data_IF_232416927660
#
_entry.id   IF_232416927660
#
_cell.length_a   1.000
_cell.length_b   1.000
_cell.length_c   1.000
_cell.angle_alpha   90.00
_cell.angle_beta   90.00
_cell.angle_gamma   90.00
#
_symmetry.space_group_name_H-M   'P 1'
#
loop_
_entity.id
_entity.type
_entity.pdbx_description
1 polymer ?
#
# COMPACT_ATOMS: atom_id res chain seq x y z
N UNK A 1 -7.31 0.94 4.74
CA UNK A 1 -6.58 0.80 3.67
C UNK A 1 -5.30 -1.05 4.46
N UNK A 2 -6.08 -1.97 3.97
CA UNK A 2 -5.19 -3.21 3.87
C UNK A 2 -4.51 -3.25 3.06
N UNK A 3 -3.03 -3.74 3.03
CA UNK A 3 -1.63 -4.14 2.33
C UNK A 3 -1.64 -5.51 2.40
N UNK A 4 -1.40 -6.10 1.39
CA UNK A 4 -0.93 -7.27 0.88
C UNK A 4 0.22 -7.72 0.32
N UNK A 5 0.84 -8.93 0.25
CA UNK A 5 1.80 -9.10 -0.51
C UNK A 5 1.10 -10.17 -1.71
N UNK A 6 1.56 -10.01 -3.07
CA UNK A 6 0.89 -10.64 -4.28
C UNK A 6 1.43 -12.13 -3.84
N UNK A 7 0.20 -13.38 -3.78
CA UNK A 7 0.46 -14.76 -3.76
C UNK A 7 1.32 -14.88 -2.71
N UNK A 8 1.48 -14.71 -1.59
CA UNK A 8 1.71 -14.68 -0.57
C UNK A 8 0.56 -15.38 0.58
N UNK A 9 0.56 -16.40 1.44
CA UNK A 9 1.85 -17.41 1.22
C UNK A 9 1.96 -18.08 -0.17
N UNK A 10 0.84 -17.80 -0.55
CA UNK A 10 0.74 -19.18 -2.19
C UNK A 10 -0.53 -18.17 -2.85
N UNK A 11 -0.43 -19.00 -4.04
CA UNK A 11 -1.80 -17.86 -5.16
C UNK A 11 -3.02 -18.29 -4.27
N UNK A 12 -2.94 -19.35 -3.88
CA UNK A 12 -4.54 -19.51 -3.48
C UNK A 12 -5.36 -18.70 -1.78
N UNK A 13 -3.79 -18.67 -0.85
CA UNK A 13 -4.27 -17.91 0.38
C UNK A 13 -4.27 -16.66 0.02
N UNK A 14 -3.70 -15.74 -1.57
CA UNK A 14 -3.51 -14.52 -1.43
C UNK A 14 -4.80 -14.15 -2.14
N UNK A 15 -5.61 -14.74 -3.33
CA UNK A 15 -6.73 -15.01 -3.34
C UNK A 15 -7.97 -14.63 -1.95
N UNK A 16 -7.80 -15.79 -1.14
CA UNK A 16 -8.69 -15.96 -0.26
C UNK A 16 -8.44 -14.41 0.19
N UNK A 17 -7.40 -14.09 0.68
CA UNK A 17 -7.18 -12.43 1.62
C UNK A 17 -7.43 -11.67 0.75
N UNK A 18 -8.00 -11.25 -0.81
CA UNK A 18 -8.02 -10.12 -1.10
C UNK A 18 -9.46 -10.34 -1.05
N UNK A 19 -9.92 -11.43 -1.32
CA UNK A 19 -11.48 -11.29 -1.03
C UNK A 19 -11.98 -11.20 0.25
N UNK A 20 -11.39 -11.43 1.39
CA UNK A 20 -11.84 -11.46 2.77
C UNK A 20 -11.19 -9.44 2.88
N UNK A 21 -10.52 -9.29 2.38
CA UNK A 21 -10.43 -7.68 2.25
C UNK A 21 -11.46 -6.61 2.19
N UNK A 22 -12.41 -7.30 0.58
CA UNK A 22 -13.45 -6.81 0.25
C UNK A 22 -15.00 -7.08 1.12
N UNK A 23 -15.13 -8.17 1.43
CA UNK A 23 -15.95 -8.19 2.40
C UNK A 23 -15.98 -7.64 3.74
N UNK A 24 -14.57 -7.27 4.62
CA UNK A 24 -14.85 -7.04 5.54
C UNK A 24 -14.69 -5.11 5.27
N UNK A 25 -14.85 -4.41 4.00
CA UNK A 25 -15.31 -3.64 3.73
C UNK A 25 -14.11 -2.47 3.51
N UNK A 26 -12.76 -2.96 2.86
CA UNK A 26 -12.01 -1.97 2.85
C UNK A 26 -11.66 -0.92 2.29
N UNK A 27 -11.29 0.16 1.72
CA UNK A 27 -11.82 0.98 1.30
C UNK A 27 -10.74 1.53 -0.12
N UNK A 28 -10.12 0.91 0.34
CA UNK A 28 -9.07 0.34 -0.90
C UNK A 28 -7.74 -0.61 -0.99
N UNK A 29 -7.26 -1.15 -1.70
CA UNK A 29 -6.15 -2.40 -0.99
C UNK A 29 -4.90 -1.88 -1.89
N UNK A 30 -4.00 -2.05 -1.14
CA UNK A 30 -2.78 -1.70 -1.71
C UNK A 30 -2.06 -2.90 -1.31
N UNK A 31 -1.42 -3.41 -2.92
CA UNK A 31 -0.97 -4.50 -4.02
C UNK A 31 0.37 -4.20 -3.80
N UNK A 32 1.10 -5.29 -2.92
CA UNK A 32 2.25 -5.17 -2.90
C UNK A 32 3.14 -5.91 -4.27
N UNK A 33 3.58 -5.79 -5.42
CA UNK A 33 4.24 -6.63 -6.66
C UNK A 33 5.37 -7.54 -5.85
N UNK A 34 5.68 -8.77 -5.52
CA UNK A 34 6.74 -9.21 -5.20
C UNK A 34 8.33 -8.55 -5.61
N UNK A 35 9.16 -8.50 -5.13
CA UNK A 35 10.38 -8.11 -5.86
C UNK A 35 11.51 -9.24 -5.23
N UNK A 36 12.68 -8.84 -5.48
CA UNK A 36 13.89 -9.42 -4.86
C UNK A 36 14.59 -8.63 -4.47
N UNK A 37 14.95 -7.23 -4.56
CA UNK A 37 15.85 -6.24 -4.15
C UNK A 37 14.71 -5.09 -3.23
N UNK A 38 13.87 -5.52 -2.69
CA UNK A 38 12.99 -4.48 -1.50
C UNK A 38 13.56 -3.59 -1.00
N UNK A 39 14.24 -2.82 -1.23
CA UNK A 39 15.06 -1.43 -0.72
C UNK A 39 14.19 -0.60 0.21
N UNK A 40 12.57 -0.53 0.03
CA UNK A 40 12.04 0.60 0.93
C UNK A 40 10.95 -0.68 1.85
N UNK A 41 10.78 -1.74 1.94
CA UNK A 41 10.50 -2.32 2.62
C UNK A 41 10.92 -3.14 3.84
N UNK A 42 9.79 -3.21 5.24
CA UNK A 42 10.40 -4.15 6.42
C UNK A 42 10.19 -5.38 6.36
N UNK A 43 11.58 -5.97 7.35
CA UNK A 43 11.71 -7.31 7.59
C UNK A 43 10.61 -8.14 7.06
N UNK A 44 9.49 -7.89 7.76
CA UNK A 44 7.95 -8.32 7.56
C UNK A 44 7.44 -8.73 6.08
N UNK A 45 7.33 -7.48 5.55
CA UNK A 45 7.38 -7.17 3.93
C UNK A 45 8.23 -8.10 2.91
N UNK A 46 9.49 -7.79 3.48
CA UNK A 46 10.48 -8.37 2.63
C UNK A 46 10.74 -10.42 2.57
N UNK A 47 10.55 -10.72 4.12
CA UNK A 47 10.35 -12.00 4.46
C UNK A 47 9.07 -12.44 3.03
N UNK A 48 7.76 -11.71 3.32
CA UNK A 48 6.60 -12.42 2.17
C UNK A 48 6.99 -11.95 0.95
N UNK A 49 7.74 -11.15 0.92
CA UNK A 49 8.06 -10.93 -1.12
C UNK A 49 8.70 -12.24 -1.24
N UNK A 50 10.16 -13.10 -0.46
CA UNK A 50 10.56 -13.63 -0.50
C UNK A 50 10.55 -15.44 -0.42
N UNK A 51 8.92 -15.11 0.07
CA UNK A 51 8.17 -16.51 0.06
C UNK A 51 7.44 -16.62 -0.87
N UNK A 52 6.16 -15.27 -1.70
CA UNK A 52 5.88 -15.21 -2.49
C UNK A 52 6.45 -15.63 -3.62
N UNK A 53 7.89 -14.94 -4.13
CA UNK A 53 8.58 -15.73 -4.95
C UNK A 53 8.88 -16.92 -5.20
N UNK A 54 9.37 -17.60 -4.19
CA UNK A 54 9.59 -19.01 -3.60
C UNK A 54 8.51 -19.55 -4.35
N UNK A 55 7.47 -19.02 -3.61
CA UNK A 55 6.09 -20.14 -4.50
C UNK A 55 5.74 -19.59 -5.85
N UNK A 56 6.64 -18.73 -6.84
CA UNK A 56 6.48 -18.83 -8.01
C UNK A 56 5.24 -17.27 -8.19
N UNK A 57 5.29 -16.24 -7.18
CA UNK A 57 3.97 -15.04 -7.58
C UNK A 57 5.32 -14.68 -8.51
N UNK A 58 4.49 -13.85 -9.22
CA UNK A 58 4.84 -12.74 -10.45
C UNK A 58 4.20 -11.16 -10.37
N UNK A 59 4.42 -10.55 -11.46
CA UNK A 59 3.43 -9.70 -12.04
C UNK A 59 2.18 -9.80 -12.47
N UNK A 60 2.29 -11.06 -12.69
CA UNK A 60 1.27 -11.72 -13.35
C UNK A 60 0.28 -12.38 -12.35
N UNK A 61 0.86 -12.36 -11.43
CA UNK A 61 -0.25 -12.79 -9.97
C UNK A 61 -0.55 -11.80 -9.08
N UNK A 62 -0.24 -10.88 -9.19
CA UNK A 62 -0.74 -9.56 -8.79
C UNK A 62 -1.93 -8.71 -10.05
N UNK A 63 -1.48 -8.90 -11.10
CA UNK A 63 -2.51 -8.32 -12.12
C UNK A 63 -3.78 -9.01 -12.06
N UNK A 64 -3.43 -10.69 -11.73
CA UNK A 64 -4.70 -11.38 -11.36
C UNK A 64 -4.93 -11.36 -10.63
N UNK A 65 -4.94 -11.15 -8.95
CA UNK A 65 -5.75 -10.82 -7.86
C UNK A 65 -6.31 -9.29 -7.84
N UNK A 66 -5.57 -8.74 -8.91
CA UNK A 66 -6.28 -7.44 -9.45
C UNK A 66 -7.71 -7.10 -9.74
N UNK A 67 -7.51 -8.18 -10.71
CA UNK A 67 -9.04 -8.90 -11.78
C UNK A 67 -10.09 -9.34 -10.74
N UNK A 68 -9.89 -10.13 -10.04
CA UNK A 68 -10.72 -11.00 -9.59
C UNK A 68 -11.35 -10.02 -8.42
N UNK A 69 -10.65 -8.81 -8.07
CA UNK A 69 -11.63 -7.84 -7.00
C UNK A 69 -11.43 -6.40 -7.35
N UNK A 70 -10.81 -5.83 -8.25
CA UNK A 70 -10.73 -4.67 -8.60
C UNK A 70 -12.15 -3.36 -9.28
N UNK A 71 -12.73 -4.36 -9.29
CA UNK A 71 -14.29 -4.03 -9.83
C UNK A 71 -15.33 -3.43 -8.29
N UNK A 72 -14.86 -4.25 -7.40
CA UNK A 72 -15.33 -3.87 -5.47
C UNK A 72 -14.69 -2.83 -5.31
N UNK A 73 -12.91 -2.89 -5.24
CA UNK A 73 -12.39 -2.36 -4.38
C UNK A 73 -11.38 -1.53 -5.19
N UNK A 74 -11.02 -0.33 -5.20
CA UNK A 74 -9.60 0.07 -5.36
C UNK A 74 -8.82 -0.41 -5.37
N UNK A 75 -7.75 -0.94 -6.39
CA UNK A 75 -6.55 -1.53 -6.16
C UNK A 75 -5.33 -0.49 -6.70
N UNK A 76 -4.59 -0.39 -5.52
CA UNK A 76 -3.18 0.62 -5.98
C UNK A 76 -1.88 -0.81 -5.81
N UNK A 77 -0.88 -0.42 -6.85
CA UNK A 77 -0.10 -1.26 -6.58
C UNK A 77 1.21 -1.07 -5.90
N UNK A 78 1.58 -1.50 -5.38
CA UNK A 78 3.19 -0.74 -4.97
C UNK A 78 4.14 -2.00 -5.45
N UNK A 79 4.98 -1.22 -6.62
CA UNK A 79 6.09 -1.61 -7.75
C UNK A 79 7.21 -0.79 -7.56
N UNK A 80 8.60 -1.56 -7.62
CA UNK A 80 9.60 -0.76 -7.31
C UNK A 80 9.57 -0.44 -9.01
N UNK A 81 10.21 0.49 -9.26
CA UNK A 81 11.13 1.31 -10.50
C UNK A 81 11.61 0.36 -11.21
N UNK A 82 12.21 -0.34 -11.30
CA UNK A 82 12.86 -1.71 -11.59
C UNK A 82 11.23 -2.60 -12.24
N UNK A 83 10.85 -2.61 -11.79
CA UNK A 83 9.59 -3.91 -12.32
C UNK A 83 8.81 -2.69 -13.48
N UNK A 84 8.39 -1.25 -13.05
CA UNK A 84 7.72 -0.62 -13.87
C UNK A 84 8.34 -0.34 -14.93
N UNK A 85 9.91 -0.38 -15.17
CA UNK A 85 10.48 -0.37 -16.08
C UNK A 85 11.11 -1.01 -17.14
N UNK A 86 11.29 -2.62 -16.56
CA UNK A 86 11.59 -3.57 -17.08
C UNK A 86 10.49 -4.46 -18.77
N UNK A 87 9.20 -4.23 -18.05
CA UNK A 87 8.26 -4.83 -19.32
C UNK A 87 7.40 -3.70 -20.11
N UNK A 88 8.65 -3.91 -20.52
CA UNK A 88 8.45 -2.64 -22.08
C UNK A 88 7.96 -0.98 -21.67
N UNK A 89 8.74 -0.57 -20.74
CA UNK A 89 8.59 0.70 -19.71
C UNK A 89 7.30 0.86 -19.11
N UNK A 90 7.25 2.08 -19.02
CA UNK A 90 6.06 2.54 -17.78
C UNK A 90 5.21 3.05 -18.26
N UNK A 91 4.95 2.99 -19.78
CA UNK A 91 3.66 2.86 -20.57
C UNK A 91 3.36 1.72 -21.05
N UNK A 92 3.49 0.68 -21.03
CA UNK A 92 3.76 -0.65 -21.03
C UNK A 92 2.82 -1.21 -19.70
N UNK A 93 3.58 -0.78 -18.37
CA UNK A 93 3.38 -1.37 -17.56
C UNK A 93 1.72 -0.84 -16.82
N UNK A 94 1.63 0.59 -17.04
CA UNK A 94 0.19 1.40 -16.95
C UNK A 94 -0.58 1.06 -17.87
N UNK A 95 -0.57 0.20 -19.08
CA UNK A 95 -1.27 -0.25 -19.96
C UNK A 95 -2.21 -1.77 -19.16
N UNK A 96 -0.74 -2.65 -18.31
CA UNK A 96 -1.39 -3.94 -18.13
C UNK A 96 -1.87 -3.74 -16.67
N UNK A 97 -1.89 -2.92 -16.27
CA UNK A 97 -1.99 -2.74 -14.63
C UNK A 97 -3.70 -1.52 -15.03
N UNK A 98 -3.84 -1.38 -15.76
CA UNK A 98 -5.59 -0.61 -15.92
C UNK A 98 -6.17 -1.06 -16.77
N UNK A 99 -5.28 -2.34 -17.40
CA UNK A 99 -6.44 -3.28 -18.02
C UNK A 99 -6.64 -4.46 -16.59
N UNK A 100 -5.94 -4.59 -15.59
CA UNK A 100 -6.34 -5.03 -14.87
C UNK A 100 -7.59 -4.53 -13.78
N UNK A 101 -7.44 -3.26 -13.60
CA UNK A 101 -8.47 -2.64 -12.90
C UNK A 101 -7.90 -2.03 -11.66
N UNK A 102 -6.28 -1.52 -11.58
CA UNK A 102 -5.92 -0.61 -11.13
C UNK A 102 -6.58 0.51 -11.08
N UNK A 103 -5.86 1.19 -9.34
CA UNK A 103 -6.63 2.72 -9.90
C UNK A 103 -5.52 3.41 -9.32
N UNK A 104 -4.17 2.96 -9.38
CA UNK A 104 -3.11 3.74 -8.78
C UNK A 104 -1.89 2.57 -8.89
N UNK A 105 -0.80 3.17 -8.63
CA UNK A 105 0.47 2.85 -8.66
C UNK A 105 1.17 3.57 -7.49
N UNK A 106 2.12 3.14 -6.84
CA UNK A 106 3.32 3.50 -5.49
C UNK A 106 4.35 2.90 -5.79
N UNK A 107 5.43 3.63 -6.37
CA UNK A 107 6.77 3.42 -6.34
C UNK A 107 7.51 4.31 -5.84
N UNK A 108 7.89 3.40 -4.63
CA UNK A 108 8.71 3.69 -3.37
C UNK A 108 10.19 4.04 -3.67
N UNK A 109 10.90 4.02 -4.70
CA UNK A 109 12.08 4.14 -5.07
C UNK A 109 12.00 5.10 -5.97
N UNK A 110 11.25 5.57 -6.79
CA UNK A 110 11.15 6.57 -7.62
C UNK A 110 11.04 8.33 -7.31
N UNK A 111 11.46 9.01 -7.20
CA UNK A 111 11.81 10.47 -6.80
C UNK A 111 10.59 10.82 -7.65
N UNK A 112 10.13 12.34 -7.04
CA UNK A 112 8.85 13.14 -7.51
C UNK A 112 10.21 13.92 -8.52
N UNK A 113 11.42 14.17 -9.03
CA UNK A 113 12.22 14.72 -9.51
C UNK A 113 12.53 14.10 -10.97
N UNK A 114 12.31 12.63 -10.45
CA UNK A 114 12.90 11.53 -11.80
C UNK A 114 11.63 10.78 -12.54
N UNK A 115 10.01 11.10 -11.73
CA UNK A 115 9.08 10.37 -12.37
C UNK A 115 8.27 11.09 -13.36
N UNK A 116 8.97 11.97 -13.87
CA UNK A 116 8.18 12.79 -14.90
C UNK A 116 7.37 11.60 -16.49
N UNK A 117 8.51 11.05 -16.83
CA UNK A 117 8.14 9.88 -17.29
C UNK A 117 6.77 8.77 -16.96
N UNK A 118 7.06 8.21 -16.13
CA UNK A 118 6.41 7.18 -15.30
C UNK A 118 5.00 8.26 -14.71
N UNK A 119 5.04 9.54 -14.43
CA UNK A 119 3.77 10.10 -14.24
C UNK A 119 2.95 10.16 -15.48
N UNK A 120 3.36 10.73 -16.46
CA UNK A 120 2.91 11.16 -17.85
C UNK A 120 1.82 10.01 -18.34
N UNK A 121 3.16 8.25 -18.11
CA UNK A 121 2.56 7.25 -18.86
C UNK A 121 1.28 7.28 -18.14
N UNK A 122 1.14 7.23 -16.61
CA UNK A 122 -0.17 6.92 -15.71
C UNK A 122 -1.16 7.49 -15.82
N UNK A 123 -0.57 8.84 -15.90
CA UNK A 123 -1.85 9.74 -16.16
C UNK A 123 -2.54 9.67 -17.48
N UNK A 124 -1.94 9.08 -18.61
CA UNK A 124 -2.33 8.80 -20.09
C UNK A 124 -3.43 7.74 -19.83
N UNK A 125 -3.36 6.63 -18.90
CA UNK A 125 -3.95 5.51 -18.55
C UNK A 125 -5.04 5.66 -17.60
N UNK A 126 -4.81 6.82 -17.02
CA UNK A 126 -5.91 7.23 -16.16
C UNK A 126 -5.62 6.49 -14.82
N UNK A 127 -4.21 6.13 -14.12
CA UNK A 127 -3.90 5.57 -12.87
C UNK A 127 -3.04 6.74 -12.38
N UNK A 128 -3.76 6.87 -11.09
CA UNK A 128 -2.81 8.05 -10.11
C UNK A 128 -1.41 7.05 -9.63
N UNK A 129 -0.06 8.08 -9.57
CA UNK A 129 1.35 8.02 -9.37
C UNK A 129 1.12 8.27 -7.54
N UNK A 130 0.47 7.55 -6.85
CA UNK A 130 0.67 8.15 -5.58
C UNK A 130 2.36 8.14 -4.94
N UNK A 131 2.29 9.65 -4.25
CA UNK A 131 3.71 9.93 -3.67
C UNK A 131 3.82 9.46 -2.16
N UNK A 132 5.19 9.47 -2.28
CA UNK A 132 5.57 9.36 -0.85
C UNK A 132 5.97 10.47 -0.53
N UNK A 133 5.37 10.74 1.36
CA UNK A 133 6.31 11.68 2.12
C UNK A 133 6.81 10.69 3.49
N UNK A 134 8.29 11.34 3.82
CA UNK A 134 9.11 10.94 4.95
C UNK A 134 9.27 12.16 5.87
N UNK A 135 8.77 11.92 7.03
CA UNK A 135 9.46 12.54 7.95
C UNK A 135 11.13 13.61 8.03
N UNK A 136 11.91 13.17 7.03
CA UNK A 136 12.84 13.29 6.72
C UNK A 136 12.54 14.33 5.47
N UNK A 137 11.42 14.98 5.10
CA UNK A 137 11.03 15.46 3.17
C UNK A 137 11.05 16.98 3.69
N UNK A 138 11.93 17.87 3.41
CA UNK A 138 12.03 19.23 3.71
C UNK A 138 10.82 20.11 3.12
N UNK A 139 9.97 21.08 3.61
CA UNK A 139 8.96 21.85 3.62
C UNK A 139 8.79 22.16 1.91
N UNK A 140 9.66 22.84 1.31
CA UNK A 140 9.88 23.06 -0.12
C UNK A 140 9.45 21.80 -1.01
N UNK A 141 10.13 20.74 -0.97
CA UNK A 141 9.86 19.14 -1.08
C UNK A 141 8.42 18.97 -0.86
N UNK A 142 8.07 18.75 0.44
CA UNK A 142 6.51 18.61 0.73
C UNK A 142 5.57 18.95 -0.26
N UNK A 143 5.61 20.37 -0.09
CA UNK A 143 4.91 21.45 -1.21
C UNK A 143 4.97 20.60 -2.35
N UNK A 144 5.59 20.84 -3.13
CA UNK A 144 5.92 20.11 -4.74
C UNK A 144 5.44 18.84 -4.70
N UNK A 145 5.20 17.71 -3.56
CA UNK A 145 4.80 16.58 -4.22
C UNK A 145 3.48 17.15 -3.37
N UNK A 146 2.57 17.80 -3.02
CA UNK A 146 1.57 18.04 -2.43
C UNK A 146 0.72 18.44 -3.82
N UNK A 147 1.39 19.68 -4.78
CA UNK A 147 1.12 19.88 -5.89
C UNK A 147 0.98 18.89 -6.90
N UNK A 148 1.71 17.86 -7.16
CA UNK A 148 1.67 17.02 -8.04
C UNK A 148 1.48 15.92 -7.39
N UNK A 149 0.86 15.65 -6.51
CA UNK A 149 -0.17 14.47 -6.05
C UNK A 149 -1.77 14.05 -6.64
N UNK A 150 -1.76 12.51 -7.13
CA UNK A 150 -3.27 12.21 -7.19
C UNK A 150 -3.34 11.46 -6.52
N UNK A 151 -4.90 10.50 -6.37
CA UNK A 151 -5.56 9.78 -5.62
C UNK A 151 -5.15 10.63 -4.64
N UNK A 152 -4.27 9.85 -3.43
CA UNK A 152 -3.61 10.78 -2.66
C UNK A 152 -2.25 10.53 -2.15
N UNK A 153 -1.93 11.03 -0.29
CA UNK A 153 -0.73 10.89 -0.38
C UNK A 153 -0.35 9.62 0.63
N UNK A 154 0.82 9.37 0.54
CA UNK A 154 1.22 8.27 1.63
C UNK A 154 2.09 9.25 2.65
N UNK A 155 1.99 9.16 3.80
CA UNK A 155 3.01 9.61 4.59
C UNK A 155 3.69 8.37 5.23
N UNK A 156 4.50 8.12 5.65
CA UNK A 156 5.41 6.71 6.10
C UNK A 156 6.09 7.53 7.39
N UNK A 157 5.55 6.45 8.33
CA UNK A 157 6.18 7.14 9.88
C UNK A 157 7.70 7.45 10.41
N UNK A 158 8.53 6.33 9.40
CA UNK A 158 9.92 6.26 9.84
C UNK A 158 10.48 5.84 9.25
N UNK A 159 11.89 6.72 9.54
CA UNK A 159 12.99 6.29 8.67
C UNK A 159 13.46 5.20 9.82
N UNK A 160 13.42 3.36 9.35
CA UNK A 160 14.06 2.62 9.91
C UNK A 160 12.85 1.60 11.03
N UNK A 161 13.11 0.19 10.50
CA UNK A 161 12.21 -0.60 11.40
C UNK A 161 10.76 -0.75 12.02
N UNK A 162 9.76 -1.42 11.04
CA UNK A 162 8.37 -1.75 11.57
C UNK A 162 8.30 -2.33 12.46
N UNK A 163 8.39 -1.55 13.76
CA UNK A 163 8.06 -2.19 15.50
C UNK A 163 6.50 -1.67 15.83
N UNK A 164 5.93 -2.37 16.24
CA UNK A 164 4.32 -1.68 17.08
C UNK A 164 5.16 -1.21 18.18
N UNK A 165 4.66 0.44 17.97
CA UNK A 165 4.94 1.43 18.55
C UNK A 165 3.43 1.88 19.59
N UNK A 166 3.87 2.15 20.84
CA UNK A 166 2.55 2.20 21.40
C UNK A 166 1.84 4.13 21.35
N UNK A 167 2.67 4.70 20.88
CA UNK A 167 2.02 6.13 20.95
C UNK A 167 2.71 6.51 19.81
N UNK A 168 1.30 7.55 18.90
CA UNK A 168 1.95 8.28 17.75
C UNK A 168 2.93 9.42 17.96
N UNK A 169 4.07 9.31 17.18
CA UNK A 169 4.96 10.65 17.75
C UNK A 169 4.75 11.70 17.19
N UNK A 170 4.76 13.18 18.06
CA UNK A 170 4.22 14.34 17.71
C UNK A 170 4.87 14.99 16.12
N UNK A 171 5.90 14.30 15.60
CA UNK A 171 6.45 14.72 15.14
C UNK A 171 6.12 14.32 13.30
N UNK A 172 5.38 13.26 13.40
CA UNK A 172 3.89 12.48 12.49
C UNK A 172 2.91 13.54 12.30
N UNK A 173 2.08 13.80 13.58
CA UNK A 173 1.34 14.70 13.57
C UNK A 173 1.31 15.54 13.16
N UNK A 174 2.49 16.89 13.55
CA UNK A 174 3.07 17.57 12.81
C UNK A 174 3.27 17.90 10.95
N UNK A 175 3.49 16.78 10.57
CA UNK A 175 3.51 16.38 9.75
C UNK A 175 2.62 16.07 8.83
N UNK A 176 1.84 15.52 9.32
CA UNK A 176 0.28 15.19 8.68
C UNK A 176 -0.34 16.30 8.77
N UNK A 177 -0.72 17.11 9.69
CA UNK A 177 -0.84 18.06 9.59
C UNK A 177 -0.76 19.40 8.78
N UNK A 178 0.64 19.20 8.63
CA UNK A 178 1.38 20.63 7.80
C UNK A 178 1.02 19.76 5.93
N UNK A 179 0.89 18.46 5.65
CA UNK A 179 0.50 17.75 4.59
C UNK A 179 -0.77 18.55 4.07
N UNK A 180 -1.63 17.77 5.11
CA UNK A 180 -3.55 18.19 4.76
C UNK A 180 -3.66 20.13 4.62
N UNK A 181 -2.96 20.93 5.42
CA UNK A 181 -3.01 22.20 5.05
C UNK A 181 -2.77 22.29 3.64
N UNK A 182 -1.40 21.84 3.15
CA UNK A 182 -1.01 22.13 1.37
C UNK A 182 -1.80 21.43 0.02
N UNK A 183 -1.86 20.05 0.90
CA UNK A 183 -2.24 19.13 0.05
C UNK A 183 -4.22 19.39 -0.66
N UNK A 184 -4.66 19.04 -2.41
CA UNK A 184 -5.80 18.84 -2.37
C UNK A 184 -6.26 17.87 -2.52
N UNK A 185 -5.20 16.50 -2.04
CA UNK A 185 -5.39 15.00 -2.22
C UNK A 185 -5.64 14.48 -0.67
N UNK A 186 -6.61 13.20 -0.16
CA UNK A 186 -6.96 12.61 1.04
C UNK A 186 -4.88 12.42 1.20
N UNK A 187 -5.01 12.35 2.96
CA UNK A 187 -3.53 11.79 3.20
C UNK A 187 -3.13 11.06 4.41
N UNK A 188 -2.84 9.58 3.53
CA UNK A 188 -3.08 8.51 4.27
C UNK A 188 -1.90 8.02 4.98
N UNK A 189 -1.54 7.46 6.03
CA UNK A 189 -0.80 7.22 7.18
C UNK A 189 -0.28 6.00 6.60
N UNK A 190 0.91 4.84 7.07
CA UNK A 190 1.29 4.24 7.29
C UNK A 190 2.22 3.90 8.59
N UNK A 191 2.18 3.37 9.47
CA UNK A 191 2.62 4.13 10.73
C UNK A 191 3.04 2.24 11.89
N UNK A 192 3.03 1.19 11.08
CA UNK A 192 2.93 0.01 11.64
C UNK A 192 2.36 -0.31 12.60
N UNK A 193 0.87 0.06 12.37
CA UNK A 193 -0.34 -0.36 13.21
C UNK A 193 -0.14 -1.56 13.65
N UNK A 194 -0.58 -2.48 14.44
CA UNK A 194 -0.76 -3.51 15.28
C UNK A 194 -1.76 -3.90 15.84
N UNK A 195 -2.77 -2.77 16.31
CA UNK A 195 -3.78 -3.33 16.86
C UNK A 195 -5.12 -2.20 16.43
N UNK A 196 -6.26 -2.02 16.40
CA UNK A 196 -7.33 -1.63 16.22
C UNK A 196 -7.33 -0.17 16.76
N UNK A 197 -6.94 -0.05 18.19
CA UNK A 197 -6.66 1.20 18.97
C UNK A 197 -5.83 2.30 18.19
N UNK A 198 -4.79 1.70 18.10
CA UNK A 198 -3.71 2.52 16.89
C UNK A 198 -4.13 2.75 15.74
N UNK A 199 -4.74 1.62 14.79
CA UNK A 199 -5.54 2.53 13.66
C UNK A 199 -6.59 3.47 14.07
N UNK A 200 -7.39 3.69 15.22
CA UNK A 200 -8.28 4.32 15.68
C UNK A 200 -7.55 5.95 16.14
N UNK A 201 -6.12 5.82 16.55
CA UNK A 201 -5.59 7.10 16.94
C UNK A 201 -5.00 7.50 15.36
N UNK A 202 -4.23 7.00 14.51
CA UNK A 202 -4.10 7.93 13.42
C UNK A 202 -5.20 8.19 12.65
N UNK A 203 -6.28 7.38 12.57
CA UNK A 203 -7.51 8.24 12.11
C UNK A 203 -7.99 9.33 12.40
N UNK A 204 -7.29 9.67 13.75
CA UNK A 204 -7.52 11.11 14.01
C UNK A 204 -7.33 12.62 13.83
N UNK A 205 -5.92 12.37 13.11
CA UNK A 205 -4.93 12.65 12.10
C UNK A 205 -4.48 12.96 10.93
N UNK A 206 -5.59 11.60 10.22
CA UNK A 206 -5.59 11.06 8.79
C UNK A 206 -6.53 10.89 8.63
N UNK A 207 -6.82 11.37 6.65
CA UNK A 207 -7.51 10.55 6.15
C UNK A 207 -7.93 9.22 5.94
N UNK A 208 -6.69 8.67 5.74
CA UNK A 208 -6.63 6.97 5.34
C UNK A 208 -5.27 6.29 6.15
N UNK A 209 -5.81 5.25 6.73
CA UNK A 209 -5.23 4.47 7.83
C UNK A 209 -4.40 3.45 6.74
N UNK A 210 -3.60 3.16 6.69
CA UNK A 210 -2.67 1.95 5.38
C UNK A 210 -1.94 0.57 6.98
N UNK A 211 -2.33 -0.47 6.70
CA UNK A 211 -2.38 -1.38 7.39
C UNK A 211 -1.36 -2.28 6.90
N UNK A 212 -0.08 -2.99 6.87
CA UNK A 212 0.89 -3.58 6.32
C UNK A 212 1.08 -4.86 7.37
N UNK A 213 2.33 -4.82 7.88
CA UNK A 213 3.42 -5.93 8.58
C UNK A 213 1.94 -6.54 9.51
N UNK A 214 1.05 -6.05 9.85
CA UNK A 214 0.04 -6.94 10.88
C UNK A 214 -0.67 -7.91 9.96
N UNK A 215 -1.37 -7.54 8.86
CA UNK A 215 -2.38 -8.21 7.90
C UNK A 215 -1.30 -9.22 7.16
N UNK A 216 -0.40 -9.00 6.74
CA UNK A 216 0.64 -10.13 6.10
C UNK A 216 1.13 -10.89 7.24
N UNK A 217 1.49 -10.57 8.00
CA UNK A 217 1.65 -11.68 9.35
C UNK A 217 0.46 -12.94 9.54
N UNK A 218 -0.17 -12.11 9.56
CA UNK A 218 -2.12 -12.90 10.04
C UNK A 218 -2.31 -13.68 9.12
N UNK A 219 -1.64 -13.42 7.38
CA UNK A 219 -2.11 -14.09 5.69
C UNK A 219 -1.26 -15.56 6.22
N UNK A 220 0.20 -14.94 6.78
CA UNK A 220 1.19 -16.05 7.04
C UNK A 220 0.62 -17.11 7.55
N UNK A 221 0.04 -16.73 9.15
CA UNK A 221 0.47 -17.58 10.31
C UNK A 221 -1.11 -18.46 10.29
N UNK A 222 -1.80 -18.16 9.06
CA UNK A 222 -3.18 -19.16 8.87
C UNK A 222 -2.97 -20.44 8.63
N UNK A 223 -1.93 -21.20 7.69
CA UNK A 223 -1.83 -22.31 7.63
C UNK A 223 -2.48 -23.25 6.72
N UNK A 224 -3.82 -22.14 6.41
CA UNK A 224 -5.04 -22.69 5.39
C UNK A 224 -5.41 -21.19 4.78
N UNK A 225 -5.86 -21.06 3.12
CA UNK A 225 -6.71 -20.14 2.49
C UNK A 225 -7.43 -19.80 3.68
N UNK A 226 -8.63 -20.75 3.98
CA UNK A 226 -9.54 -19.62 4.81
C UNK A 226 -9.28 -19.37 6.10
N UNK A 227 -8.68 -20.04 6.80
CA UNK A 227 -8.49 -19.34 8.53
C UNK A 227 -7.26 -17.82 8.19
N UNK A 228 -6.28 -17.82 6.82
CA UNK A 228 -5.83 -16.79 6.47
C UNK A 228 -6.97 -15.07 6.26
N UNK A 229 -7.68 -15.94 5.64
CA UNK A 229 -9.11 -14.82 5.07
C UNK A 229 -9.89 -14.73 6.17
N UNK A 230 -9.74 -15.60 7.52
CA UNK A 230 -10.77 -15.46 8.68
C UNK A 230 -9.96 -14.12 9.47
N UNK A 231 -8.82 -14.91 9.97
CA UNK A 231 -7.42 -13.85 10.57
C UNK A 231 -7.94 -12.41 10.36
N UNK A 232 -7.63 -12.14 9.04
CA UNK A 232 -7.39 -10.63 8.17
C UNK A 232 -8.78 -10.01 8.47
N UNK A 233 -9.89 -10.57 8.22
CA UNK A 233 -10.97 -10.30 8.32
C UNK A 233 -11.64 -9.73 9.80
N UNK A 234 -11.29 -10.73 10.83
CA UNK A 234 -11.63 -10.25 12.19
C UNK A 234 -10.76 -9.12 12.26
N UNK A 235 -9.45 -9.09 12.62
CA UNK A 235 -8.48 -7.48 12.49
C UNK A 235 -9.27 -6.64 11.21
N UNK A 236 -9.78 -6.62 10.41
CA UNK A 236 -10.11 -5.67 9.67
C UNK A 236 -11.92 -4.98 10.07
N UNK A 237 -12.65 -5.76 10.95
CA UNK A 237 -13.68 -5.75 11.29
C UNK A 237 -13.43 -4.91 12.90
N UNK A 238 -12.37 -5.08 13.54
CA UNK A 238 -12.24 -4.84 14.49
C UNK A 238 -11.86 -3.33 14.31
N UNK A 239 -11.00 -3.11 13.14
CA UNK A 239 -10.41 -1.74 13.21
C UNK A 239 -11.44 -0.98 12.77
N UNK A 240 -12.26 -1.24 11.82
CA UNK A 240 -13.40 -0.60 11.30
C UNK A 240 -14.51 0.18 12.49
N UNK A 241 -14.46 -0.72 13.47
CA UNK A 241 -14.90 -0.29 15.01
C UNK A 241 -14.76 0.59 15.56
N UNK A 242 -13.16 0.19 15.69
CA UNK A 242 -12.43 1.53 16.63
C UNK A 242 -12.25 2.49 15.36
N UNK A 243 -12.22 2.70 14.12
CA UNK A 243 -12.06 3.81 13.40
C UNK A 243 -13.46 4.54 13.08
N UNK A 244 -15.03 4.02 13.82
CA UNK A 244 -15.69 4.80 13.41
C UNK A 244 -16.63 5.21 14.59
N UNK A 245 -15.71 5.31 16.26
CA UNK A 245 -15.65 5.88 17.67
C UNK A 245 -15.34 6.75 17.76
#
# INVERSE_FOLDING_TARGET
MPYMMAGYPDRETGLAVAAAYVDAGADLIELGVPFSDPLADGPTIHAAATTALEAGATLATALEICREVGDEVPIVFMAYANMVLAHGGATEFAKMARAAGAAGVIVPDLPLDEAGEVREAFAAEGLALVPLLAPTTPAERRKRICEAARGFLYVVSTVGTTGERAEIPAALTELVEATKAEAATPVAVGFGIGSPEQAAQVGKIADGVIIGSRLVRAAGEGGSPQAAADSVASFLAETRVALSG
#
